data_IF_600225669834
#
_entry.id   IF_600225669834
#
_cell.length_a   1.000
_cell.length_b   1.000
_cell.length_c   1.000
_cell.angle_alpha   90.00
_cell.angle_beta   90.00
_cell.angle_gamma   90.00
#
_symmetry.space_group_name_H-M   'P 1'
#
loop_
_entity.id
_entity.type
_entity.pdbx_description
1 polymer ?
#
# COMPACT_ATOMS: atom_id res chain seq x y z
N UNK A 1 -20.24 47.47 -10.27
CA UNK A 1 -20.33 46.00 -10.40
C UNK A 1 -19.56 45.04 -10.47
N UNK A 2 -18.66 44.69 -9.00
CA UNK A 2 -17.75 43.60 -9.18
C UNK A 2 -18.29 42.36 -9.58
N UNK A 3 -17.64 41.55 -10.30
CA UNK A 3 -18.05 40.38 -10.83
C UNK A 3 -17.19 39.36 -9.87
N UNK A 4 -17.84 39.24 -8.99
CA UNK A 4 -17.44 37.91 -8.06
C UNK A 4 -17.19 36.53 -8.56
N UNK A 5 -15.76 36.57 -8.93
CA UNK A 5 -15.84 35.24 -9.58
C UNK A 5 -15.97 33.80 -8.78
N UNK A 6 -16.38 33.32 -8.78
CA UNK A 6 -16.68 31.85 -8.26
C UNK A 6 -15.58 31.33 -8.84
N UNK A 7 -14.65 31.12 -7.78
CA UNK A 7 -13.56 29.92 -8.26
C UNK A 7 -14.05 29.11 -7.88
N UNK A 8 -14.68 27.88 -8.05
CA UNK A 8 -14.70 26.90 -7.72
C UNK A 8 -13.55 25.74 -7.92
N UNK A 9 -13.58 25.57 -6.43
CA UNK A 9 -12.23 24.95 -6.15
C UNK A 9 -11.89 23.58 -6.86
N UNK A 10 -11.35 23.76 -8.18
CA UNK A 10 -10.60 22.77 -8.94
C UNK A 10 -8.77 22.97 -8.71
N UNK A 11 -9.24 22.23 -7.90
CA UNK A 11 -7.60 21.95 -7.32
C UNK A 11 -6.31 21.66 -8.68
N UNK A 12 -5.91 22.42 -8.71
CA UNK A 12 -4.94 22.26 -9.79
C UNK A 12 -3.86 20.66 -10.09
N UNK A 13 -3.41 19.97 -11.23
CA UNK A 13 -3.24 18.94 -10.98
C UNK A 13 -1.95 18.77 -10.48
N UNK A 14 -1.55 19.53 -10.41
CA UNK A 14 0.08 19.82 -9.49
C UNK A 14 -0.28 19.37 -7.96
N UNK A 15 -1.11 20.14 -7.26
CA UNK A 15 -1.95 20.14 -6.14
C UNK A 15 -2.35 18.45 -5.99
N UNK A 16 -3.09 18.22 -6.45
CA UNK A 16 -3.37 16.70 -6.52
C UNK A 16 -2.15 15.86 -6.57
N UNK A 17 -1.34 16.09 -7.66
CA UNK A 17 0.09 15.34 -7.04
C UNK A 17 0.87 15.38 -5.69
N UNK A 18 0.76 16.52 -5.39
CA UNK A 18 1.39 17.00 -4.22
C UNK A 18 0.62 16.07 -3.02
N UNK A 19 -0.65 16.14 -2.98
CA UNK A 19 -2.05 15.60 -1.91
C UNK A 19 -1.47 14.32 -1.93
N UNK A 20 -1.29 13.73 -2.93
CA UNK A 20 -1.20 12.59 -2.85
C UNK A 20 -0.06 12.08 -3.09
N UNK A 21 1.23 12.65 -2.83
CA UNK A 21 2.83 12.40 -2.18
C UNK A 21 2.49 12.41 -0.68
N UNK A 22 1.93 13.14 -0.25
CA UNK A 22 1.80 13.10 1.25
C UNK A 22 0.87 12.22 1.83
N UNK A 23 -0.23 11.76 1.34
CA UNK A 23 -1.21 10.96 1.87
C UNK A 23 0.35 9.43 1.65
N UNK A 24 0.28 9.19 0.43
CA UNK A 24 1.62 7.92 0.34
C UNK A 24 2.85 8.42 1.44
N UNK A 25 3.26 9.39 1.70
CA UNK A 25 4.16 9.44 3.18
C UNK A 25 3.76 9.37 4.18
N UNK A 26 2.78 9.74 4.21
CA UNK A 26 1.82 9.64 5.70
C UNK A 26 1.41 7.77 6.04
N UNK A 27 1.36 7.23 5.16
CA UNK A 27 0.58 5.74 5.16
C UNK A 27 2.03 4.87 5.37
N UNK A 28 3.34 5.75 4.60
CA UNK A 28 4.66 4.81 4.87
C UNK A 28 5.10 5.38 6.24
N UNK A 29 4.80 5.73 6.63
CA UNK A 29 5.36 6.70 8.14
C UNK A 29 4.89 5.24 9.34
N UNK A 30 3.49 5.62 9.12
CA UNK A 30 2.76 4.71 9.97
C UNK A 30 3.16 3.29 9.34
N UNK A 31 3.08 2.65 8.46
CA UNK A 31 3.43 1.69 8.59
C UNK A 31 4.68 0.91 8.96
N UNK A 32 5.69 2.04 9.59
CA UNK A 32 7.12 1.77 9.99
C UNK A 32 6.95 1.36 11.49
N UNK A 33 5.79 1.79 12.37
CA UNK A 33 5.55 1.93 13.29
C UNK A 33 4.58 0.64 13.88
N UNK A 34 3.31 0.43 12.55
CA UNK A 34 2.71 -1.25 12.77
C UNK A 34 3.77 -2.30 12.74
N UNK A 35 4.32 -2.22 12.38
CA UNK A 35 5.25 -3.39 10.98
C UNK A 35 5.83 -4.19 12.35
N UNK A 36 6.42 -3.29 13.69
CA UNK A 36 7.00 -4.07 15.06
C UNK A 36 5.98 -4.31 16.08
N UNK A 37 4.70 -3.96 15.93
CA UNK A 37 3.62 -4.48 16.82
C UNK A 37 3.42 -5.45 16.82
N UNK A 38 3.83 -6.54 17.87
CA UNK A 38 3.75 -8.04 17.70
C UNK A 38 2.39 -8.53 17.38
N UNK A 39 1.65 -9.53 17.21
CA UNK A 39 0.50 -10.26 16.65
C UNK A 39 -1.00 -8.94 16.13
N UNK A 40 -0.92 -7.60 15.76
CA UNK A 40 -1.59 -7.03 15.62
C UNK A 40 -1.36 -6.08 14.15
N UNK A 41 0.02 -6.73 13.82
CA UNK A 41 0.44 -5.51 12.88
C UNK A 41 0.18 -5.79 11.47
N UNK A 42 -0.46 -6.58 10.53
CA UNK A 42 -1.07 -7.49 9.81
C UNK A 42 -2.07 -6.44 9.33
N UNK A 43 -3.21 -6.95 10.42
CA UNK A 43 -4.40 -6.12 9.95
C UNK A 43 -4.99 -4.33 10.10
N UNK A 44 -4.07 -4.49 11.21
CA UNK A 44 -3.59 -3.00 11.31
C UNK A 44 -2.85 -2.32 10.22
N UNK A 45 -1.74 -2.80 9.53
CA UNK A 45 -1.06 -2.54 8.59
C UNK A 45 -2.09 -3.03 7.05
N UNK A 46 -3.15 -3.25 6.95
CA UNK A 46 -3.76 -4.06 5.61
C UNK A 46 -4.96 -2.69 6.08
N UNK A 47 -5.42 -1.99 6.97
CA UNK A 47 -5.80 -0.69 7.22
C UNK A 47 -5.84 0.53 6.74
N UNK A 48 -4.03 0.36 7.40
CA UNK A 48 -3.58 1.56 6.75
C UNK A 48 -3.84 1.69 5.40
N UNK A 49 -3.54 0.66 4.74
CA UNK A 49 -3.12 0.84 2.72
C UNK A 49 -4.61 0.78 2.52
N UNK A 50 -5.92 0.41 2.99
CA UNK A 50 -7.09 0.69 2.87
C UNK A 50 -7.61 1.91 2.82
N UNK A 51 -6.83 2.56 3.54
CA UNK A 51 -7.31 3.74 4.13
C UNK A 51 -6.58 4.68 3.01
N UNK A 52 -5.24 4.18 2.70
CA UNK A 52 -4.15 5.00 1.96
C UNK A 52 -4.78 5.11 0.80
N UNK A 53 -5.26 4.05 0.00
CA UNK A 53 -6.23 3.82 -1.38
C UNK A 53 -7.35 4.64 -1.69
N UNK A 54 -7.91 4.65 -0.61
CA UNK A 54 -9.65 5.38 -0.28
C UNK A 54 -9.23 6.71 -0.37
N UNK A 55 -8.09 7.60 0.45
CA UNK A 55 -7.72 8.57 0.45
C UNK A 55 -7.33 9.36 -0.62
N UNK A 56 -6.60 8.39 -1.80
CA UNK A 56 -5.93 8.71 -3.13
C UNK A 56 -6.97 8.68 -4.49
N UNK A 57 -8.26 7.61 -3.84
CA UNK A 57 -9.25 8.12 -5.05
C UNK A 57 -10.10 8.92 -4.78
N UNK A 58 -10.35 9.35 -3.48
CA UNK A 58 -10.97 10.61 -3.23
C UNK A 58 -10.88 11.99 -3.23
N UNK A 59 -9.21 12.15 -3.08
CA UNK A 59 -8.55 13.08 -3.86
C UNK A 59 -8.75 13.40 -5.66
N UNK A 60 -9.23 12.03 -6.19
CA UNK A 60 -9.18 11.94 -7.57
C UNK A 60 -10.91 12.09 -7.76
N UNK A 61 -11.29 12.09 -6.87
CA UNK A 61 -13.01 12.30 -6.79
C UNK A 61 -13.69 10.61 -7.73
N UNK A 62 -12.84 9.76 -7.55
CA UNK A 62 -13.23 8.47 -7.86
C UNK A 62 -13.75 7.55 -6.46
N UNK A 63 -14.87 7.37 -6.64
CA UNK A 63 -15.73 6.36 -5.57
C UNK A 63 -15.26 4.74 -5.56
N UNK A 64 -14.66 4.21 -5.01
CA UNK A 64 -14.01 2.77 -4.98
C UNK A 64 -14.85 2.26 -4.12
N UNK A 65 -15.53 0.87 -4.47
CA UNK A 65 -15.73 0.44 -3.20
C UNK A 65 -14.94 -0.66 -2.75
N UNK A 66 -14.95 -0.83 -1.29
CA UNK A 66 -14.53 -1.92 -0.67
C UNK A 66 -13.49 -3.25 -1.37
N UNK A 67 -14.65 -3.85 -1.62
CA UNK A 67 -14.02 -4.76 -2.74
C UNK A 67 -13.24 -4.42 -3.70
N UNK A 68 -13.53 -3.22 -4.12
CA UNK A 68 -12.11 -3.21 -5.48
C UNK A 68 -10.82 -2.19 -4.97
N UNK A 69 -10.83 -2.07 -3.62
CA UNK A 69 -9.89 -1.75 -2.54
C UNK A 69 -9.18 -2.96 -2.15
N UNK A 70 -9.49 -4.12 -1.94
CA UNK A 70 -9.03 -5.05 -1.15
C UNK A 70 -9.16 -5.89 -2.24
N UNK A 71 -9.37 -5.79 -4.05
CA UNK A 71 -9.09 -6.91 -4.71
C UNK A 71 -7.96 -5.93 -5.98
N UNK A 72 -7.72 -4.83 -5.20
CA UNK A 72 -6.34 -3.81 -5.91
C UNK A 72 -5.20 -4.58 -4.88
N UNK A 73 -5.59 -4.71 -3.43
CA UNK A 73 -4.30 -4.77 -2.75
C UNK A 73 -4.00 -6.24 -2.89
N UNK A 74 -4.62 -7.14 -3.19
CA UNK A 74 -4.87 -8.23 -3.23
C UNK A 74 -3.29 -8.93 -4.57
N UNK A 75 -4.11 -7.64 -5.71
CA UNK A 75 -3.24 -7.53 -7.03
C UNK A 75 -1.64 -7.42 -6.35
N UNK A 76 -1.80 -6.23 -5.86
CA UNK A 76 -0.59 -5.99 -5.70
C UNK A 76 0.28 -6.75 -4.73
N UNK A 77 -0.28 -7.44 -3.60
CA UNK A 77 0.13 -8.36 -2.88
C UNK A 77 0.95 -9.38 -3.48
N UNK A 78 -0.03 -9.65 -4.77
CA UNK A 78 0.35 -11.60 -5.13
C UNK A 78 1.58 -11.06 -6.46
N UNK A 79 1.37 -9.63 -7.01
CA UNK A 79 2.65 -9.04 -8.42
C UNK A 79 3.55 -8.50 -7.79
N UNK A 80 3.69 -7.90 -6.93
CA UNK A 80 5.19 -7.74 -5.98
C UNK A 80 5.52 -8.13 -4.12
N UNK A 81 4.30 -7.94 -3.84
CA UNK A 81 4.83 -8.11 -2.63
C UNK A 81 5.20 -9.36 -1.85
N UNK A 82 4.73 -10.75 -3.03
CA UNK A 82 5.05 -12.04 -2.64
C UNK A 82 6.50 -12.22 -3.30
N UNK A 83 6.99 -11.28 -3.70
CA UNK A 83 8.25 -11.48 -3.79
C UNK A 83 9.47 -11.04 -2.83
N UNK A 84 8.63 -10.11 -2.06
CA UNK A 84 9.51 -9.69 -0.72
C UNK A 84 8.96 -10.18 0.52
N UNK A 85 9.20 -11.51 0.97
CA UNK A 85 8.73 -12.53 1.81
C UNK A 85 9.96 -12.41 3.22
N UNK A 86 10.46 -11.15 2.98
CA UNK A 86 11.66 -10.55 3.88
C UNK A 86 11.00 -10.12 5.17
N UNK A 87 9.25 -10.03 5.14
CA UNK A 87 8.65 -9.37 6.15
C UNK A 87 8.77 -10.14 7.40
N UNK A 88 8.68 -11.71 6.90
CA UNK A 88 9.27 -12.57 8.02
C UNK A 88 10.41 -12.63 8.96
N UNK A 89 11.10 -11.86 8.38
CA UNK A 89 12.50 -11.39 9.46
C UNK A 89 11.82 -11.17 10.81
N UNK A 90 12.21 -11.80 11.92
CA UNK A 90 11.21 -11.13 13.66
C UNK A 90 12.68 -10.39 14.00
N UNK A 91 13.30 -8.96 12.86
CA UNK A 91 14.08 -8.27 13.54
C UNK A 91 13.66 -6.67 13.11
N UNK A 92 13.72 -6.16 14.31
CA UNK A 92 13.03 -4.89 14.29
C UNK A 92 13.77 -3.50 13.22
N UNK A 93 14.85 -3.53 13.29
CA UNK A 93 15.90 -2.58 12.16
C UNK A 93 15.28 -2.72 10.89
N UNK A 94 15.66 -4.26 10.56
CA UNK A 94 15.23 -4.53 8.75
C UNK A 94 13.46 -4.21 8.56
N UNK A 95 12.83 -4.77 9.42
CA UNK A 95 11.12 -4.52 9.56
C UNK A 95 10.76 -3.14 8.93
N UNK A 96 11.03 -2.11 9.62
CA UNK A 96 10.99 -0.80 9.84
C UNK A 96 10.99 0.10 8.52
N UNK A 97 12.24 -0.20 7.55
CA UNK A 97 12.81 0.49 6.36
C UNK A 97 12.03 -0.47 5.61
N UNK A 98 11.72 -1.61 5.49
CA UNK A 98 11.06 -2.78 4.48
C UNK A 98 9.51 -2.23 4.59
N UNK A 99 8.98 -2.01 5.62
CA UNK A 99 7.64 -1.81 5.82
C UNK A 99 7.03 -0.35 5.24
N UNK A 100 7.51 0.72 5.84
CA UNK A 100 7.81 2.09 5.07
C UNK A 100 8.01 2.02 3.70
N UNK A 101 8.70 1.40 3.10
CA UNK A 101 9.74 1.10 1.37
C UNK A 101 8.57 0.37 0.67
N UNK A 102 8.07 -0.64 1.22
CA UNK A 102 6.49 -1.42 0.88
C UNK A 102 5.62 -0.67 0.85
N UNK A 103 5.12 -0.05 1.29
CA UNK A 103 3.81 0.70 1.97
C UNK A 103 3.80 2.06 0.86
N UNK A 104 4.93 2.69 1.13
CA UNK A 104 5.35 3.75 -0.29
C UNK A 104 5.07 3.39 -1.62
N UNK A 105 5.57 2.24 -1.52
CA UNK A 105 5.63 2.08 -3.24
C UNK A 105 3.72 1.12 -3.63
N UNK A 106 3.26 0.98 -2.87
CA UNK A 106 2.21 0.41 -3.03
C UNK A 106 0.90 1.85 -3.14
N UNK A 107 1.52 2.68 -2.61
CA UNK A 107 0.67 3.86 -2.83
C UNK A 107 0.49 4.78 -3.90
N UNK A 108 2.36 4.53 -4.35
CA UNK A 108 2.89 5.31 -5.88
C UNK A 108 1.82 4.23 -6.58
N UNK A 109 2.19 3.14 -6.83
CA UNK A 109 1.24 2.30 -7.78
C UNK A 109 -0.01 2.49 -7.92
N UNK A 110 -0.57 2.68 -6.51
CA UNK A 110 -2.32 2.80 -6.42
C UNK A 110 -2.71 4.25 -7.37
N UNK A 111 -1.81 5.40 -6.85
CA UNK A 111 -2.33 6.56 -7.81
C UNK A 111 -1.55 6.28 -9.05
N UNK A 112 -0.39 6.08 -9.47
CA UNK A 112 -0.92 5.70 -10.72
C UNK A 112 -2.05 4.82 -11.47
N UNK A 113 -2.57 3.66 -11.12
CA UNK A 113 -3.11 2.97 -11.38
C UNK A 113 -4.35 3.67 -11.41
N UNK A 114 -5.22 4.81 -10.53
CA UNK A 114 -6.14 5.44 -10.49
C UNK A 114 -5.83 6.16 -11.60
N UNK A 115 -5.03 7.08 -11.64
CA UNK A 115 -4.68 8.27 -12.96
C UNK A 115 -4.52 7.04 -14.61
N UNK A 116 -4.33 6.08 -14.58
CA UNK A 116 -4.46 5.56 -15.73
C UNK A 116 -5.64 4.93 -15.83
N UNK A 117 -6.88 5.24 -15.10
CA UNK A 117 -8.27 4.50 -15.44
C UNK A 117 -8.63 3.73 -14.98
N UNK A 118 -7.78 2.90 -14.22
CA UNK A 118 -7.82 1.87 -13.06
C UNK A 118 -7.65 0.16 -14.61
N UNK A 119 -6.86 0.47 -14.66
CA UNK A 119 -6.03 -0.77 -15.84
C UNK A 119 -6.08 -1.98 -15.43
N UNK A 120 -6.92 -3.58 -15.78
CA UNK A 120 -6.93 -4.61 -15.29
C UNK A 120 -5.09 -5.32 -15.07
N UNK A 121 -4.50 -4.68 -15.97
CA UNK A 121 -3.12 -5.36 -15.58
C UNK A 121 -2.18 -4.38 -14.82
N UNK A 122 -2.26 -4.87 -13.73
CA UNK A 122 -1.31 -4.49 -12.13
C UNK A 122 0.04 -4.47 -12.99
N UNK A 123 0.72 -5.68 -13.68
CA UNK A 123 1.96 -5.49 -13.79
C UNK A 123 2.67 -4.69 -14.20
N UNK A 124 1.94 -3.98 -15.08
CA UNK A 124 2.25 -2.88 -15.84
C UNK A 124 2.75 -1.93 -15.26
N UNK A 125 2.57 -1.61 -13.87
CA UNK A 125 2.81 -0.38 -13.07
C UNK A 125 4.47 -0.76 -12.22
N UNK A 126 4.93 -2.27 -12.39
CA UNK A 126 6.29 -2.76 -12.39
C UNK A 126 7.61 -1.84 -11.90
N UNK A 127 7.82 -0.85 -12.90
CA UNK A 127 8.78 -0.05 -12.55
C UNK A 127 8.39 1.17 -11.61
N UNK A 128 7.12 1.53 -11.31
CA UNK A 128 6.59 2.47 -10.87
C UNK A 128 6.80 2.15 -9.08
N UNK A 129 6.47 0.73 -8.72
CA UNK A 129 6.78 0.24 -7.94
C UNK A 129 7.98 -0.13 -7.31
N UNK A 130 8.80 -0.36 -8.07
CA UNK A 130 10.66 -0.75 -7.70
C UNK A 130 11.45 0.76 -7.84
N UNK A 131 10.97 1.79 -8.36
CA UNK A 131 11.33 3.31 -7.79
C UNK A 131 10.74 3.94 -6.91
N UNK A 132 9.68 3.13 -6.54
CA UNK A 132 8.88 4.10 -5.35
C UNK A 132 9.78 3.32 -4.38
N UNK A 133 9.79 1.96 -4.02
CA UNK A 133 10.52 0.71 -3.42
C UNK A 133 11.74 1.67 -2.92
N UNK A 134 12.44 1.71 -3.93
CA UNK A 134 14.24 1.96 -4.19
C UNK A 134 14.03 3.68 -3.15
N UNK A 135 13.40 4.36 -3.50
CA UNK A 135 13.02 6.06 -2.93
C UNK A 135 12.58 5.59 -1.42
N UNK A 136 11.83 5.03 -1.19
CA UNK A 136 11.04 4.58 0.25
C UNK A 136 12.20 3.89 1.22
N UNK A 137 12.72 3.30 0.75
CA UNK A 137 14.17 2.52 1.49
C UNK A 137 15.12 3.84 1.60
N UNK A 138 15.31 4.21 0.52
CA UNK A 138 16.70 5.74 1.05
C UNK A 138 15.80 6.45 1.94
N UNK A 139 14.97 6.73 1.84
CA UNK A 139 14.46 8.01 2.57
C UNK A 139 13.17 7.72 3.81
N UNK A 140 13.73 6.12 4.20
CA UNK A 140 13.10 5.60 5.51
C UNK A 140 13.15 6.65 7.26
N UNK A 141 14.53 6.89 7.06
CA UNK A 141 14.33 7.81 8.06
C UNK A 141 13.73 9.07 8.35
N UNK A 142 13.37 10.17 7.24
CA UNK A 142 13.04 10.85 7.16
C UNK A 142 11.32 10.71 6.95
N UNK A 143 10.92 9.47 6.76
CA UNK A 143 9.32 9.42 6.85
C UNK A 143 9.38 8.54 8.09
N UNK A 144 10.06 8.25 9.06
CA UNK A 144 9.70 7.86 10.18
C UNK A 144 9.70 9.06 11.13
N UNK A 145 10.34 10.28 11.13
CA UNK A 145 10.12 11.17 11.81
C UNK A 145 9.03 12.03 11.52
N UNK A 146 8.49 12.17 10.61
CA UNK A 146 6.69 12.64 10.41
C UNK A 146 5.30 12.46 11.72
N UNK A 147 5.07 13.45 12.20
CA UNK A 147 4.32 13.69 13.26
C UNK A 147 2.92 12.52 13.07
N UNK A 148 2.81 12.39 12.25
CA UNK A 148 1.57 11.73 12.00
C UNK A 148 1.59 10.09 11.84
N UNK A 149 3.03 9.68 12.13
CA UNK A 149 3.52 8.19 12.60
C UNK A 149 2.67 7.90 13.44
N UNK A 150 2.04 8.43 14.66
CA UNK A 150 1.65 7.75 15.89
C UNK A 150 0.23 8.38 16.52
N UNK A 151 0.06 9.46 14.91
CA UNK A 151 -2.02 9.19 14.66
C UNK A 151 -2.63 7.90 14.99
N UNK A 152 -3.38 7.76 15.94
CA UNK A 152 -4.50 6.67 15.54
C UNK A 152 -5.25 6.85 14.05
N UNK A 153 -5.40 5.70 13.80
CA UNK A 153 -6.09 5.72 12.17
C UNK A 153 -7.71 6.12 12.69
N UNK A 154 -8.07 7.24 12.32
CA UNK A 154 -9.13 7.34 13.75
C UNK A 154 -10.06 6.75 13.07
N UNK A 155 -11.78 7.20 12.41
CA UNK A 155 -12.78 6.48 12.24
C UNK A 155 -12.60 5.54 11.12
N UNK A 156 -11.53 5.40 10.21
CA UNK A 156 -11.34 4.74 9.48
C UNK A 156 -11.53 3.59 9.27
N UNK A 157 -11.12 2.84 10.46
CA UNK A 157 -11.69 1.42 10.84
C UNK A 157 -12.97 0.85 10.96
N UNK A 158 -13.51 2.00 11.44
CA UNK A 158 -15.12 1.88 11.77
C UNK A 158 -16.17 2.37 10.44
N UNK A 159 -15.68 2.78 9.59
CA UNK A 159 -16.12 3.35 7.81
C UNK A 159 -16.17 1.58 7.05
N UNK A 160 -15.03 0.89 7.35
CA UNK A 160 -14.90 -0.38 6.78
C UNK A 160 -15.19 -1.31 7.78
N UNK A 161 -16.84 -1.73 7.75
CA UNK A 161 -17.28 -2.96 8.49
C UNK A 161 -16.43 -4.17 7.96
N UNK A 162 -15.08 -4.15 8.26
CA UNK A 162 -14.15 -5.46 7.44
C UNK A 162 -14.76 -6.81 8.45
N UNK A 163 -15.46 -7.46 8.18
CA UNK A 163 -15.36 -8.33 8.34
C UNK A 163 -14.79 -9.25 8.05
N UNK A 164 -13.70 -9.25 8.97
CA UNK A 164 -12.19 -8.86 9.05
C UNK A 164 -11.71 -10.35 8.95
N UNK A 165 -12.42 -11.40 8.96
CA UNK A 165 -12.40 -13.11 8.88
C UNK A 165 -12.02 -13.11 7.45
N UNK A 166 -13.44 -13.06 6.92
CA UNK A 166 -12.88 -13.29 5.14
C UNK A 166 -12.52 -13.12 4.72
N UNK A 167 -12.16 -11.84 4.53
CA UNK A 167 -11.02 -10.82 4.22
C UNK A 167 -9.62 -11.55 3.82
N UNK A 168 -9.08 -11.32 5.69
CA UNK A 168 -8.24 -12.30 6.21
C UNK A 168 -7.77 -13.50 5.77
N UNK A 169 -8.80 -14.43 5.48
CA UNK A 169 -9.07 -15.63 5.10
C UNK A 169 -8.91 -16.05 3.72
N UNK A 170 -9.26 -14.74 2.59
CA UNK A 170 -8.96 -14.80 1.52
C UNK A 170 -7.45 -14.00 1.07
N UNK A 171 -7.16 -13.14 2.13
CA UNK A 171 -5.69 -12.43 1.18
C UNK A 171 -4.43 -13.70 2.18
N UNK A 172 -4.50 -14.58 3.04
CA UNK A 172 -3.72 -15.53 3.71
C UNK A 172 -4.29 -16.81 3.16
N UNK A 173 -5.27 -16.84 2.07
CA UNK A 173 -4.96 -18.57 1.26
C UNK A 173 -4.18 -18.08 -0.02
N UNK A 174 -4.64 -16.66 -0.80
CA UNK A 174 -3.76 -16.61 -1.71
C UNK A 174 -2.62 -16.34 -1.69
N UNK A 175 -1.83 -15.59 -0.22
CA UNK A 175 0.36 -16.27 0.03
C UNK A 175 0.16 -17.18 0.32
N UNK A 176 -0.74 -18.08 1.05
CA UNK A 176 -0.08 -19.66 1.04
C UNK A 176 -0.08 -20.32 -0.26
N UNK A 177 -1.02 -19.79 -0.74
CA UNK A 177 -0.67 -21.02 -2.22
C UNK A 177 0.10 -19.72 -3.39
N UNK A 178 0.52 -18.49 -3.21
CA UNK A 178 1.87 -17.90 -3.44
C UNK A 178 2.55 -18.62 -3.36
N UNK A 179 3.31 -18.99 -2.04
CA UNK A 179 4.38 -19.54 -0.91
C UNK A 179 4.03 -21.32 -1.12
N UNK A 180 3.59 -21.52 -1.55
CA UNK A 180 3.03 -23.14 -2.18
C UNK A 180 4.06 -22.77 -3.30
N UNK A 181 3.35 -22.39 -4.69
CA UNK A 181 3.99 -22.28 -5.76
C UNK A 181 5.25 -21.67 -5.77
N UNK A 182 6.00 -20.83 -4.87
CA UNK A 182 7.28 -20.54 -5.50
C UNK A 182 8.46 -21.15 -4.49
N UNK A 183 7.96 -22.45 -3.62
CA UNK A 183 8.65 -23.14 -2.57
C UNK A 183 8.56 -24.53 -3.96
N UNK A 184 7.52 -24.80 -4.55
CA UNK A 184 7.63 -26.13 -5.56
C UNK A 184 8.47 -25.58 -6.69
N UNK A 185 8.41 -24.19 -7.29
CA UNK A 185 8.80 -24.30 -8.27
C UNK A 185 10.32 -23.85 -7.94
N UNK A 186 11.44 -23.57 -7.03
CA UNK A 186 12.45 -23.45 -6.45
C UNK A 186 13.20 -24.69 -5.87
N UNK A 187 12.28 -26.09 -5.74
CA UNK A 187 11.94 -27.34 -5.42
C UNK A 187 12.77 -28.05 -7.11
N UNK A 188 11.79 -27.49 -7.75
CA UNK A 188 11.79 -28.04 -9.38
C UNK A 188 13.61 -27.72 -10.05
N UNK A 189 13.58 -26.29 -9.52
CA UNK A 189 15.29 -26.00 -10.06
C UNK A 189 16.00 -26.87 -9.27
N UNK A 190 16.39 -26.77 -7.90
CA UNK A 190 16.98 -27.20 -7.15
C UNK A 190 17.16 -28.89 -7.54
N UNK A 191 16.09 -29.87 -8.08
CA UNK A 191 16.21 -31.35 -9.26
C UNK A 191 17.10 -30.77 -10.29
N UNK A 192 16.60 -30.04 -10.97
CA UNK A 192 17.04 -29.85 -12.49
C UNK A 192 18.56 -29.98 -12.51
N UNK A 193 19.29 -29.31 -10.90
CA UNK A 193 20.40 -28.91 -10.92
C UNK A 193 21.63 -30.18 -10.58
N UNK A 194 20.96 -31.78 -9.73
CA UNK A 194 21.74 -32.41 -9.90
C UNK A 194 22.06 -33.33 -11.04
#
# INVERSE_FOLDING_TARGET
MAEERITDGYKDSADIEWEAEKICRWAAARAGVIVVAPLIGTMTLMANEVYMITRLAELRGIKLSESAVLGLLGSLGATFVGQTLVTLIPFAPVQIPVGISVTYAVGKVANAWLKAGRPEDIAAFKEVYDEAKAEGMKKFKEFSKLDCKDEPLGDESKRFNLDSQEVFDSVTRKADDAEYKLSDAMRNVGEKLK
#
